data_IF_945254525400
#
_entry.id   IF_945254525400
#
_cell.length_a   1.000
_cell.length_b   1.000
_cell.length_c   1.000
_cell.angle_alpha   90.00
_cell.angle_beta   90.00
_cell.angle_gamma   90.00
#
_symmetry.space_group_name_H-M   'P 1'
#
loop_
_entity.id
_entity.type
_entity.pdbx_description
1 polymer ?
#
# COMPACT_ATOMS: atom_id res chain seq x y z
N UNK A 1 -38.24 46.01 -43.24
CA UNK A 1 -38.32 45.05 -42.59
C UNK A 1 -37.59 44.08 -42.30
N UNK A 2 -37.02 44.10 -40.84
CA UNK A 2 -36.42 42.83 -40.67
C UNK A 2 -37.15 41.96 -40.15
N UNK A 3 -36.57 40.52 -40.71
CA UNK A 3 -37.54 39.36 -40.43
C UNK A 3 -36.51 38.61 -39.54
N UNK A 4 -36.99 38.21 -38.23
CA UNK A 4 -36.28 37.59 -37.17
C UNK A 4 -35.47 37.05 -37.44
N UNK A 5 -34.39 36.57 -36.71
CA UNK A 5 -33.38 36.00 -36.33
C UNK A 5 -34.30 35.00 -34.90
N UNK A 6 -34.75 33.90 -34.92
CA UNK A 6 -35.30 33.17 -33.95
C UNK A 6 -34.24 33.02 -33.13
N UNK A 7 -34.92 33.04 -31.51
CA UNK A 7 -33.72 32.61 -30.58
C UNK A 7 -33.85 31.47 -30.28
N UNK A 8 -32.60 30.41 -30.53
CA UNK A 8 -32.11 29.65 -30.08
C UNK A 8 -32.23 29.68 -28.40
N UNK A 9 -33.79 28.89 -27.71
CA UNK A 9 -33.70 28.50 -26.64
C UNK A 9 -32.55 27.88 -26.08
N UNK A 10 -32.08 28.62 -24.45
CA UNK A 10 -31.00 27.65 -23.97
C UNK A 10 -31.47 25.85 -23.76
N UNK A 11 -30.73 25.33 -24.57
CA UNK A 11 -31.05 24.22 -24.72
C UNK A 11 -31.39 23.28 -23.14
N UNK A 12 -32.51 23.20 -22.30
CA UNK A 12 -32.88 22.59 -21.03
C UNK A 12 -31.85 21.60 -21.14
N UNK A 13 -31.42 21.09 -19.98
CA UNK A 13 -30.74 19.75 -19.91
C UNK A 13 -31.13 18.65 -19.72
N UNK A 14 -31.26 17.95 -20.83
CA UNK A 14 -31.30 16.68 -21.31
C UNK A 14 -31.04 15.33 -20.45
N UNK A 15 -31.75 14.89 -19.97
CA UNK A 15 -31.27 13.53 -19.15
C UNK A 15 -30.26 12.80 -19.43
N UNK A 16 -29.28 12.16 -18.73
CA UNK A 16 -28.78 11.34 -19.14
C UNK A 16 -29.16 9.95 -20.08
N UNK A 17 -28.49 9.53 -21.20
CA UNK A 17 -28.77 9.02 -21.81
C UNK A 17 -28.53 7.34 -20.73
N UNK A 18 -29.87 5.97 -21.34
CA UNK A 18 -29.53 5.03 -20.38
C UNK A 18 -28.14 4.14 -20.44
N UNK A 19 -26.95 4.84 -21.46
CA UNK A 19 -25.63 3.83 -21.07
C UNK A 19 -25.29 4.71 -19.89
N UNK A 20 -25.20 5.91 -19.87
CA UNK A 20 -24.65 6.72 -19.05
C UNK A 20 -25.37 6.32 -17.92
N UNK A 21 -26.51 5.96 -17.50
CA UNK A 21 -27.01 5.44 -16.59
C UNK A 21 -26.16 4.32 -16.04
N UNK A 22 -26.05 3.16 -16.76
CA UNK A 22 -25.76 1.65 -17.00
C UNK A 22 -24.20 1.84 -16.28
N UNK A 23 -23.22 3.47 -16.83
CA UNK A 23 -21.72 3.85 -16.44
C UNK A 23 -21.80 3.77 -15.04
N UNK A 24 -22.67 4.80 -14.80
CA UNK A 24 -22.87 4.99 -12.72
C UNK A 24 -23.14 3.70 -12.28
N UNK A 25 -24.10 2.86 -12.63
CA UNK A 25 -24.00 1.82 -11.86
C UNK A 25 -22.86 0.58 -11.95
N UNK A 26 -22.26 0.85 -12.45
CA UNK A 26 -20.48 -0.01 -12.73
C UNK A 26 -19.65 0.15 -12.03
N UNK A 27 -20.01 2.19 -11.73
CA UNK A 27 -18.88 2.85 -11.23
C UNK A 27 -19.50 2.27 -9.60
N UNK A 28 -20.58 2.43 -9.44
CA UNK A 28 -21.31 1.87 -7.99
C UNK A 28 -20.72 0.73 -7.42
N UNK A 29 -20.52 -0.64 -8.29
CA UNK A 29 -20.38 -1.89 -8.13
C UNK A 29 -18.47 -1.56 -7.87
N UNK A 30 -17.72 -1.39 -8.51
CA UNK A 30 -16.47 -1.06 -8.51
C UNK A 30 -15.89 -0.60 -7.28
N UNK A 31 -16.78 0.91 -7.15
CA UNK A 31 -16.11 1.90 -6.09
C UNK A 31 -16.46 1.91 -4.92
N UNK A 32 -17.63 1.06 -4.69
CA UNK A 32 -18.32 0.40 -3.39
C UNK A 32 -18.03 -1.04 -2.78
N UNK A 33 -17.09 -1.41 -3.78
CA UNK A 33 -16.80 -3.00 -3.23
C UNK A 33 -16.16 -3.16 -2.46
N UNK A 34 -16.75 -4.17 -1.32
CA UNK A 34 -15.94 -4.18 0.20
C UNK A 34 -14.25 -4.02 -0.15
N UNK A 35 -14.46 -3.60 1.19
CA UNK A 35 -12.47 -3.90 1.69
C UNK A 35 -12.28 -4.07 3.09
N UNK A 36 -11.37 -4.94 3.40
CA UNK A 36 -10.70 -5.22 4.45
C UNK A 36 -10.58 -4.07 5.74
N UNK A 37 -10.30 -3.10 5.31
CA UNK A 37 -9.50 -1.73 5.94
C UNK A 37 -10.76 -0.63 6.20
N UNK A 38 -11.01 -0.02 7.40
CA UNK A 38 -11.90 1.11 7.47
C UNK A 38 -11.29 2.08 6.57
N UNK A 39 -12.31 2.98 6.17
CA UNK A 39 -11.95 4.44 5.23
C UNK A 39 -12.60 5.68 6.10
N UNK A 40 -12.08 6.70 5.93
CA UNK A 40 -12.94 7.95 6.02
C UNK A 40 -13.83 8.19 5.09
N UNK A 41 -14.93 9.35 5.45
CA UNK A 41 -15.98 9.29 4.11
C UNK A 41 -15.63 9.94 2.88
N UNK A 42 -14.19 10.69 3.60
CA UNK A 42 -13.74 11.59 1.98
C UNK A 42 -12.81 10.42 1.26
N UNK A 43 -12.12 9.53 1.54
CA UNK A 43 -11.52 8.72 0.68
C UNK A 43 -12.58 7.83 -0.01
N UNK A 44 -13.58 7.23 1.05
CA UNK A 44 -14.79 6.50 0.18
C UNK A 44 -15.06 6.86 -1.03
N UNK A 45 -15.74 8.64 -0.59
CA UNK A 45 -15.67 9.59 -1.92
C UNK A 45 -15.46 9.91 -2.92
N UNK A 46 -13.57 9.80 -2.94
CA UNK A 46 -12.84 9.98 -4.11
C UNK A 46 -13.50 8.93 -4.69
N UNK A 47 -12.65 7.89 -4.02
CA UNK A 47 -12.54 6.65 -4.92
C UNK A 47 -13.88 6.10 -6.03
N UNK A 48 -15.49 6.58 -5.33
CA UNK A 48 -15.97 6.10 -5.99
C UNK A 48 -16.30 7.32 -7.01
N UNK A 49 -16.09 8.76 -6.72
CA UNK A 49 -16.35 9.55 -7.74
C UNK A 49 -15.18 9.33 -8.70
N UNK A 50 -13.97 8.62 -8.93
CA UNK A 50 -12.69 8.33 -9.80
C UNK A 50 -13.39 7.36 -10.60
N UNK A 51 -13.85 6.21 -10.17
CA UNK A 51 -14.83 5.43 -10.88
C UNK A 51 -15.64 5.90 -11.52
N UNK A 52 -16.86 6.42 -11.48
CA UNK A 52 -17.62 7.17 -11.71
C UNK A 52 -16.90 8.16 -12.89
N UNK A 53 -16.16 8.60 -12.89
CA UNK A 53 -15.58 9.80 -13.71
C UNK A 53 -14.93 9.08 -15.50
N UNK A 54 -14.30 8.07 -14.71
CA UNK A 54 -13.19 6.58 -15.58
C UNK A 54 -15.27 6.29 -16.00
N UNK A 55 -15.61 5.52 -15.54
CA UNK A 55 -16.68 4.86 -16.38
C UNK A 55 -17.41 6.03 -17.57
N UNK A 56 -18.27 6.65 -16.56
CA UNK A 56 -18.59 8.04 -17.90
C UNK A 56 -17.83 8.02 -18.72
N UNK A 57 -16.64 8.33 -18.54
CA UNK A 57 -15.92 8.82 -19.68
C UNK A 57 -15.41 8.42 -20.74
N UNK A 58 -15.34 6.77 -20.18
CA UNK A 58 -14.69 5.75 -21.44
C UNK A 58 -16.25 5.65 -22.06
N UNK A 59 -17.66 5.35 -21.40
CA UNK A 59 -19.03 5.10 -22.40
C UNK A 59 -19.39 6.62 -23.04
N UNK A 60 -18.92 7.56 -22.81
CA UNK A 60 -19.20 8.96 -23.73
C UNK A 60 -17.88 9.43 -24.47
N UNK A 61 -17.13 8.53 -24.47
CA UNK A 61 -16.04 8.38 -25.76
C UNK A 61 -16.26 7.18 -27.10
N UNK A 62 -16.83 5.98 -26.44
CA UNK A 62 -17.23 4.69 -27.11
C UNK A 62 -18.78 5.40 -27.69
N UNK A 63 -19.58 5.81 -27.25
CA UNK A 63 -20.40 6.50 -28.16
C UNK A 63 -21.02 7.51 -28.90
N UNK A 64 -19.73 8.26 -28.69
CA UNK A 64 -18.71 9.43 -30.43
C UNK A 64 -18.03 8.79 -31.00
N UNK A 65 -17.37 7.43 -30.84
CA UNK A 65 -16.54 6.84 -31.31
C UNK A 65 -17.66 5.82 -32.57
N UNK A 66 -18.66 5.25 -32.03
CA UNK A 66 -19.37 4.82 -32.44
C UNK A 66 -20.29 5.33 -33.42
N UNK A 67 -20.65 6.67 -33.75
CA UNK A 67 -21.91 7.67 -34.01
C UNK A 67 -23.22 7.19 -33.78
N UNK A 68 -23.54 6.75 -32.80
CA UNK A 68 -24.83 5.96 -32.25
C UNK A 68 -26.09 7.01 -32.75
N UNK A 69 -26.92 7.24 -33.08
CA UNK A 69 -27.64 8.40 -32.69
C UNK A 69 -28.38 8.66 -31.18
N UNK A 70 -28.75 9.48 -30.77
CA UNK A 70 -29.12 9.71 -29.69
C UNK A 70 -29.97 9.56 -29.66
N UNK A 71 -30.58 8.44 -28.91
CA UNK A 71 -31.63 7.87 -28.42
C UNK A 71 -32.85 9.05 -27.27
N UNK A 72 -34.42 8.77 -27.25
CA UNK A 72 -34.95 9.31 -26.89
C UNK A 72 -34.54 9.40 -24.90
N UNK A 73 -34.03 10.47 -24.39
CA UNK A 73 -33.78 11.37 -23.17
C UNK A 73 -34.67 10.55 -22.20
N UNK A 74 -35.05 9.84 -21.67
CA UNK A 74 -36.06 9.95 -20.63
C UNK A 74 -35.83 10.36 -19.07
N UNK A 75 -36.17 10.67 -17.53
CA UNK A 75 -36.04 10.81 -16.96
C UNK A 75 -36.00 9.57 -16.03
N UNK A 76 -36.12 8.44 -16.32
CA UNK A 76 -36.34 7.50 -14.87
C UNK A 76 -34.77 6.70 -14.85
N UNK A 77 -34.02 6.75 -15.84
CA UNK A 77 -33.25 6.42 -15.96
C UNK A 77 -32.08 7.40 -14.47
N UNK A 78 -32.44 8.40 -14.76
CA UNK A 78 -31.96 9.15 -13.25
C UNK A 78 -32.07 8.54 -11.86
N UNK A 79 -33.41 8.38 -12.34
CA UNK A 79 -34.27 8.11 -10.83
C UNK A 79 -33.44 7.17 -10.26
N UNK A 80 -33.52 6.06 -11.30
CA UNK A 80 -32.95 4.75 -11.13
C UNK A 80 -31.49 4.66 -10.76
N UNK A 81 -30.79 5.46 -11.45
CA UNK A 81 -29.36 5.89 -10.71
C UNK A 81 -29.13 6.22 -9.38
N UNK A 82 -30.02 7.46 -9.03
CA UNK A 82 -30.18 7.89 -8.20
C UNK A 82 -30.27 6.86 -6.62
N UNK A 83 -31.05 6.09 -6.93
CA UNK A 83 -31.76 5.22 -6.00
C UNK A 83 -30.63 3.85 -5.76
N UNK A 84 -29.89 3.71 -6.63
CA UNK A 84 -29.08 2.65 -6.64
C UNK A 84 -27.92 3.46 -6.17
N UNK A 85 -26.99 3.80 -6.27
CA UNK A 85 -26.27 5.06 -5.58
C UNK A 85 -26.51 5.08 -4.08
N UNK A 86 -27.73 5.10 -3.60
CA UNK A 86 -28.08 5.61 -2.38
C UNK A 86 -27.74 4.49 -1.66
N UNK A 87 -29.22 3.14 -2.30
CA UNK A 87 -29.02 2.18 -1.57
C UNK A 87 -27.56 1.59 -1.45
N UNK A 88 -26.95 1.66 -2.33
CA UNK A 88 -25.44 0.63 -2.11
C UNK A 88 -24.34 1.72 -1.18
N UNK A 89 -24.35 2.90 -1.30
CA UNK A 89 -23.76 3.96 -0.34
C UNK A 89 -24.20 3.34 1.17
N UNK A 90 -25.84 2.78 1.32
CA UNK A 90 -26.14 2.60 2.87
C UNK A 90 -25.79 0.67 2.71
N UNK A 91 -25.60 0.76 1.88
CA UNK A 91 -24.87 -0.94 2.32
C UNK A 91 -23.50 -0.96 2.36
N UNK A 92 -22.62 -0.16 1.65
CA UNK A 92 -21.36 -0.09 1.93
C UNK A 92 -21.21 0.87 3.12
N UNK A 93 -21.93 1.60 3.47
CA UNK A 93 -21.81 1.91 4.99
C UNK A 93 -21.97 0.84 6.00
N UNK A 94 -23.12 0.25 5.67
CA UNK A 94 -23.30 -1.30 6.70
C UNK A 94 -21.89 -1.90 6.31
N UNK A 95 -21.26 -2.02 5.69
CA UNK A 95 -19.95 -3.09 5.32
C UNK A 95 -19.21 -2.28 6.62
N UNK A 96 -18.34 -0.85 6.07
CA UNK A 96 -17.75 0.00 6.77
C UNK A 96 -18.00 -0.12 8.56
N UNK A 97 -19.36 0.15 8.82
CA UNK A 97 -19.43 -0.13 10.38
C UNK A 97 -19.33 -1.43 11.04
N UNK A 98 -19.26 -2.36 10.13
CA UNK A 98 -18.95 -4.34 10.38
C UNK A 98 -17.65 -4.33 10.94
N UNK A 99 -16.76 -3.84 9.47
CA UNK A 99 -15.25 -3.81 9.99
C UNK A 99 -14.83 -3.09 11.03
N UNK A 100 -15.46 -1.79 10.92
CA UNK A 100 -15.07 -0.90 12.16
C UNK A 100 -15.34 -1.46 13.51
N UNK A 101 -16.18 -1.98 13.41
CA UNK A 101 -16.67 -3.19 14.94
C UNK A 101 -15.76 -4.10 15.08
N UNK A 102 -15.52 -4.66 14.08
CA UNK A 102 -14.59 -5.66 14.06
C UNK A 102 -12.74 -5.02 14.60
N UNK A 103 -12.65 -3.93 14.25
CA UNK A 103 -11.24 -3.39 14.12
C UNK A 103 -11.41 -2.33 15.82
N UNK A 104 -12.19 -2.05 16.26
CA UNK A 104 -12.74 -1.02 17.37
C UNK A 104 -12.60 0.21 16.92
N UNK A 105 -13.12 0.40 16.20
CA UNK A 105 -13.31 1.86 15.54
C UNK A 105 -14.58 2.46 15.80
N UNK A 106 -15.06 3.54 16.09
CA UNK A 106 -16.42 4.22 16.10
C UNK A 106 -17.28 4.26 14.40
N UNK A 107 -18.50 3.98 14.76
CA UNK A 107 -19.15 3.79 13.21
C UNK A 107 -19.23 5.22 12.61
N UNK A 108 -19.31 4.86 11.49
CA UNK A 108 -19.67 6.31 10.67
C UNK A 108 -21.24 6.32 10.62
N UNK A 109 -21.71 7.55 10.75
CA UNK A 109 -23.08 8.02 10.42
C UNK A 109 -23.51 8.12 8.56
N UNK A 110 -24.45 8.78 8.98
CA UNK A 110 -25.48 9.28 7.50
C UNK A 110 -24.88 9.70 6.66
N UNK A 111 -23.83 10.68 7.15
CA UNK A 111 -22.72 11.58 6.46
C UNK A 111 -21.78 10.87 5.47
N UNK A 112 -21.71 9.54 5.62
CA UNK A 112 -21.09 8.86 4.68
C UNK A 112 -21.91 8.58 3.30
N UNK A 113 -23.14 8.76 3.29
CA UNK A 113 -24.07 8.26 1.91
C UNK A 113 -23.57 10.10 1.52
N UNK A 114 -23.68 10.87 2.47
CA UNK A 114 -23.43 12.14 1.38
C UNK A 114 -22.27 12.90 0.90
N UNK A 115 -21.17 12.29 1.53
CA UNK A 115 -19.96 11.86 0.94
C UNK A 115 -19.81 11.20 -0.21
N UNK A 116 -20.40 9.84 0.00
CA UNK A 116 -19.99 9.27 -1.78
C UNK A 116 -20.92 9.56 -2.44
N UNK A 117 -22.36 9.84 -2.48
CA UNK A 117 -23.46 10.74 -3.18
C UNK A 117 -23.41 11.71 -3.80
N UNK A 118 -22.92 13.60 -3.29
CA UNK A 118 -22.62 14.35 -3.43
C UNK A 118 -21.59 14.92 -4.76
N UNK A 119 -20.41 14.39 -4.39
CA UNK A 119 -18.63 14.34 -5.39
C UNK A 119 -18.87 13.67 -6.10
N UNK A 120 -19.65 12.58 -6.21
CA UNK A 120 -19.79 11.58 -8.02
C UNK A 120 -21.14 12.32 -8.14
N UNK A 121 -22.19 12.81 -8.07
CA UNK A 121 -23.16 13.36 -8.66
C UNK A 121 -22.56 14.79 -9.10
N UNK A 122 -21.80 15.23 -8.64
CA UNK A 122 -20.51 16.60 -9.05
C UNK A 122 -20.34 16.32 -10.26
N UNK A 123 -19.67 15.34 -10.32
CA UNK A 123 -18.60 14.71 -11.15
C UNK A 123 -19.03 14.93 -12.12
N UNK A 124 -20.26 13.58 -11.92
CA UNK A 124 -20.89 13.22 -13.49
C UNK A 124 -21.42 14.08 -13.95
N UNK A 125 -22.49 15.04 -13.23
CA UNK A 125 -23.60 16.47 -14.00
C UNK A 125 -22.48 17.02 -14.79
N UNK A 126 -21.37 17.45 -14.11
CA UNK A 126 -20.06 18.27 -14.61
C UNK A 126 -19.36 17.40 -16.18
N UNK A 127 -19.37 16.26 -16.06
CA UNK A 127 -18.79 15.48 -17.32
C UNK A 127 -20.05 16.00 -18.73
N UNK A 128 -21.76 15.45 -17.86
CA UNK A 128 -22.58 15.20 -18.81
C UNK A 128 -23.24 17.16 -19.38
N UNK A 129 -23.14 17.73 -18.46
CA UNK A 129 -23.24 18.76 -18.60
C UNK A 129 -22.28 20.68 -18.68
N UNK A 130 -21.00 20.26 -18.44
CA UNK A 130 -20.34 21.04 -19.12
C UNK A 130 -18.90 20.69 -20.18
N UNK A 131 -18.63 22.01 -21.41
CA UNK A 131 -18.07 21.47 -22.28
C UNK A 131 -16.70 20.58 -22.34
N UNK A 132 -16.40 20.20 -23.34
CA UNK A 132 -15.26 19.02 -23.28
C UNK A 132 -14.03 19.24 -22.61
N UNK A 133 -13.58 20.66 -22.00
CA UNK A 133 -12.46 20.63 -21.47
C UNK A 133 -12.77 20.74 -19.85
N UNK A 134 -13.42 20.71 -19.81
CA UNK A 134 -14.34 20.43 -18.35
C UNK A 134 -13.57 18.75 -17.07
N UNK A 135 -14.08 17.93 -18.50
CA UNK A 135 -13.91 16.37 -17.83
C UNK A 135 -12.68 15.84 -17.76
N UNK A 136 -11.26 16.33 -18.32
CA UNK A 136 -10.39 16.21 -18.45
C UNK A 136 -9.33 16.96 -17.08
N UNK A 137 -9.83 18.45 -17.25
CA UNK A 137 -9.50 19.22 -15.72
C UNK A 137 -10.08 18.70 -14.58
N UNK A 138 -10.82 18.17 -14.66
CA UNK A 138 -11.48 17.57 -13.34
C UNK A 138 -10.89 16.30 -12.81
N UNK A 139 -10.91 14.88 -13.89
CA UNK A 139 -9.21 14.05 -14.20
C UNK A 139 -8.40 14.48 -13.34
N UNK A 140 -7.97 15.07 -14.54
CA UNK A 140 -6.66 15.62 -13.72
C UNK A 140 -6.05 16.49 -11.96
N UNK A 141 -7.16 17.27 -11.48
CA UNK A 141 -7.50 17.38 -10.43
C UNK A 141 -7.10 16.40 -9.08
N UNK A 142 -8.05 15.20 -9.54
CA UNK A 142 -8.45 13.90 -8.75
C UNK A 142 -6.99 13.04 -8.89
N UNK A 143 -6.40 13.28 -10.16
CA UNK A 143 -5.30 12.48 -9.90
C UNK A 143 -4.03 13.56 -9.17
N UNK A 144 -4.16 14.66 -9.00
CA UNK A 144 -3.24 15.72 -8.01
C UNK A 144 -3.25 15.47 -6.59
N UNK A 145 -4.97 15.15 -6.46
CA UNK A 145 -5.05 15.19 -4.84
C UNK A 145 -4.76 13.65 -4.01
N UNK A 146 -4.34 12.66 -4.93
CA UNK A 146 -3.94 11.11 -4.39
C UNK A 146 -2.54 11.39 -4.28
N UNK A 147 -1.86 12.28 -4.82
CA UNK A 147 -0.22 12.94 -4.61
C UNK A 147 0.47 13.51 -3.13
N UNK A 148 -1.11 13.95 -2.57
CA UNK A 148 -0.49 14.69 -1.31
C UNK A 148 -0.11 14.03 -0.15
N UNK A 149 -0.28 12.87 0.15
CA UNK A 149 -0.50 11.92 1.26
C UNK A 149 1.16 12.67 2.07
N UNK A 150 0.97 13.01 2.66
CA UNK A 150 2.47 13.85 3.55
C UNK A 150 3.22 12.25 4.40
N UNK A 151 4.71 12.22 4.19
CA UNK A 151 5.72 11.26 4.44
C UNK A 151 5.46 11.08 6.09
N UNK A 152 5.71 9.64 6.28
CA UNK A 152 5.53 9.99 8.07
C UNK A 152 7.06 9.58 8.39
N UNK A 153 7.70 11.30 9.00
CA UNK A 153 9.09 11.00 9.51
C UNK A 153 9.12 10.77 10.80
N UNK A 154 10.59 9.24 10.78
CA UNK A 154 10.77 8.45 11.95
C UNK A 154 11.89 8.78 12.31
N UNK A 155 12.07 9.03 13.41
CA UNK A 155 13.51 9.29 14.19
C UNK A 155 14.16 8.22 14.70
N UNK A 156 15.78 7.43 14.16
CA UNK A 156 16.07 6.04 14.75
C UNK A 156 16.23 6.10 16.26
N UNK A 157 16.10 5.17 16.69
CA UNK A 157 16.79 4.89 18.28
C UNK A 157 18.10 5.25 18.77
N UNK A 158 18.66 5.59 20.07
CA UNK A 158 19.97 5.73 20.25
C UNK A 158 21.00 4.62 20.15
N UNK A 159 20.74 3.08 20.32
CA UNK A 159 21.49 2.17 19.93
C UNK A 159 21.74 1.52 18.62
N UNK A 160 20.90 2.47 17.42
CA UNK A 160 21.33 1.84 16.15
C UNK A 160 21.86 2.57 15.53
N UNK A 161 23.21 1.87 15.31
CA UNK A 161 24.35 1.89 14.33
C UNK A 161 23.94 2.50 12.92
N UNK A 162 23.61 3.48 12.26
CA UNK A 162 23.36 4.05 10.75
C UNK A 162 24.19 4.63 10.38
N UNK A 163 24.47 4.41 9.07
CA UNK A 163 25.45 5.77 8.24
C UNK A 163 24.76 5.18 6.75
N UNK A 164 25.31 6.17 5.97
CA UNK A 164 24.78 5.92 4.49
C UNK A 164 25.91 4.97 3.79
N UNK A 165 25.19 4.24 3.34
CA UNK A 165 26.13 3.11 2.44
C UNK A 165 26.00 2.87 1.50
N UNK A 166 27.01 3.41 0.22
CA UNK A 166 26.70 3.70 -1.25
C UNK A 166 27.70 1.99 -1.64
N UNK A 167 28.82 2.25 -1.17
CA UNK A 167 29.88 1.64 -1.57
C UNK A 167 30.41 0.49 -0.48
N UNK A 168 30.88 -0.61 -1.12
CA UNK A 168 31.90 -1.70 0.54
C UNK A 168 32.67 -0.92 1.40
N UNK A 169 33.10 0.55 0.92
CA UNK A 169 34.13 1.18 1.87
C UNK A 169 33.32 1.49 3.26
N UNK A 170 32.22 2.24 2.49
CA UNK A 170 31.01 2.70 3.75
C UNK A 170 30.48 1.51 4.92
N UNK A 171 30.28 0.05 3.97
CA UNK A 171 29.87 -0.95 4.72
C UNK A 171 30.94 -1.33 5.89
N UNK A 172 31.99 -1.36 5.49
CA UNK A 172 33.20 -1.71 6.34
C UNK A 172 33.33 -0.98 7.00
N UNK A 173 33.37 0.90 7.10
CA UNK A 173 33.16 1.50 8.05
C UNK A 173 31.71 1.50 8.83
N UNK A 174 31.28 1.23 8.65
CA UNK A 174 30.13 1.05 9.94
C UNK A 174 30.14 -0.49 10.30
N UNK A 175 30.21 -1.40 9.75
CA UNK A 175 30.81 -2.70 10.30
C UNK A 175 31.85 -2.47 11.69
N UNK A 176 33.01 -1.46 11.03
CA UNK A 176 34.16 -1.07 12.01
C UNK A 176 33.56 -0.46 13.22
N UNK A 177 32.67 0.20 13.15
CA UNK A 177 32.05 0.86 14.07
C UNK A 177 31.12 0.12 15.18
N UNK A 178 30.73 -0.82 14.55
CA UNK A 178 30.01 -1.90 15.25
C UNK A 178 31.20 -2.79 15.72
N UNK A 179 32.40 -3.15 15.75
CA UNK A 179 33.43 -3.76 16.17
C UNK A 179 33.73 -3.09 17.30
N UNK A 180 34.21 -2.05 17.18
CA UNK A 180 34.15 -1.22 17.91
C UNK A 180 33.66 -1.01 19.30
N UNK A 181 32.17 -0.61 19.36
CA UNK A 181 31.25 -0.95 20.16
C UNK A 181 31.00 -2.20 21.05
N UNK A 182 32.21 -3.06 20.55
CA UNK A 182 31.75 -4.42 21.42
C UNK A 182 30.82 -5.20 21.12
N UNK A 183 30.44 -5.19 19.54
CA UNK A 183 29.59 -5.80 19.24
C UNK A 183 29.44 -7.50 18.67
N UNK A 184 30.92 -7.29 18.97
CA UNK A 184 31.60 -9.13 18.35
C UNK A 184 31.40 -9.96 19.89
N UNK A 185 31.10 -9.28 21.10
CA UNK A 185 31.07 -10.26 22.05
C UNK A 185 29.34 -10.11 22.29
N UNK A 186 28.38 -9.76 21.83
CA UNK A 186 27.23 -9.93 21.83
C UNK A 186 26.82 -11.08 21.81
N UNK A 187 25.43 -11.53 21.63
CA UNK A 187 24.39 -12.60 21.80
C UNK A 187 23.82 -12.64 20.29
N UNK A 188 23.97 -11.59 19.85
CA UNK A 188 23.39 -11.23 18.46
C UNK A 188 23.68 -10.17 18.05
N UNK A 189 23.74 -10.03 16.24
CA UNK A 189 24.05 -8.54 15.38
C UNK A 189 22.54 -8.66 14.44
N UNK A 190 22.03 -7.75 14.48
CA UNK A 190 20.59 -7.21 13.87
C UNK A 190 21.73 -6.42 12.77
N UNK A 191 21.16 -6.79 11.35
CA UNK A 191 20.86 -5.66 10.56
C UNK A 191 19.32 -5.46 10.26
N UNK A 192 18.95 -4.62 10.49
CA UNK A 192 17.67 -3.78 10.27
C UNK A 192 17.67 -2.73 9.04
N UNK A 193 17.22 -3.08 8.14
CA UNK A 193 17.22 -2.74 6.85
C UNK A 193 15.78 -1.78 6.64
N UNK A 194 16.13 -0.09 6.59
CA UNK A 194 15.35 0.58 6.92
C UNK A 194 14.31 0.69 5.46
N UNK A 195 12.83 1.06 5.94
CA UNK A 195 12.07 1.66 4.63
C UNK A 195 12.68 2.72 3.77
N UNK A 196 12.31 3.31 2.81
CA UNK A 196 12.83 4.05 2.11
C UNK A 196 12.32 5.49 2.35
N UNK A 197 11.98 5.87 3.79
CA UNK A 197 12.28 7.04 4.51
C UNK A 197 13.11 6.67 5.73
N UNK A 198 13.64 5.65 5.64
CA UNK A 198 14.67 5.40 6.76
C UNK A 198 14.09 4.63 8.01
N UNK A 199 12.82 4.65 8.14
CA UNK A 199 12.09 3.90 8.98
C UNK A 199 12.19 2.37 9.45
N UNK A 200 12.11 2.16 10.80
CA UNK A 200 12.67 1.07 11.68
C UNK A 200 11.29 0.65 12.17
N UNK A 201 11.36 -0.49 13.04
CA UNK A 201 9.49 -0.15 14.00
C UNK A 201 10.70 -0.54 15.35
N UNK A 202 10.24 0.40 16.00
CA UNK A 202 11.29 0.11 17.16
C UNK A 202 10.65 -1.04 17.90
N UNK A 203 8.89 -0.99 18.25
CA UNK A 203 8.88 -2.61 18.42
C UNK A 203 9.34 -3.64 18.02
N UNK A 204 9.33 -3.57 17.22
CA UNK A 204 10.15 -5.26 16.07
C UNK A 204 11.15 -5.25 17.29
N UNK A 205 12.54 -3.88 16.95
CA UNK A 205 13.92 -4.12 17.48
C UNK A 205 13.89 -4.55 19.15
N UNK A 206 12.89 -3.91 19.76
CA UNK A 206 12.96 -4.42 21.43
C UNK A 206 12.09 -6.10 21.44
N UNK A 207 11.25 -6.14 20.92
CA UNK A 207 11.09 -7.56 21.07
C UNK A 207 11.58 -8.78 20.45
N UNK A 208 12.66 -8.23 19.44
CA UNK A 208 13.80 -9.09 19.17
C UNK A 208 14.79 -9.23 19.67
N UNK A 209 15.25 -7.53 20.52
CA UNK A 209 16.13 -7.48 21.94
C UNK A 209 15.90 -8.60 22.75
N UNK A 210 14.52 -8.55 23.37
CA UNK A 210 13.84 -9.56 24.83
C UNK A 210 14.37 -10.88 24.43
N UNK A 211 14.43 -11.09 23.03
CA UNK A 211 14.03 -13.05 22.72
C UNK A 211 15.61 -13.27 22.73
N UNK A 212 16.77 -12.23 21.88
CA UNK A 212 17.79 -12.75 21.59
C UNK A 212 19.15 -12.38 22.62
N UNK A 213 18.93 -11.35 23.31
CA UNK A 213 19.40 -11.03 24.43
C UNK A 213 20.52 -9.62 24.07
N UNK A 214 21.50 -9.50 24.03
CA UNK A 214 22.64 -8.10 24.29
C UNK A 214 22.78 -8.49 22.82
N UNK A 215 22.35 -7.03 22.19
CA UNK A 215 22.19 -7.00 20.63
C UNK A 215 22.58 -5.41 20.23
N UNK A 216 23.72 -5.72 19.40
CA UNK A 216 23.71 -4.19 18.50
C UNK A 216 23.13 -4.24 17.28
N UNK A 217 22.43 -3.24 16.96
CA UNK A 217 21.34 -3.01 15.24
C UNK A 217 22.17 -2.22 14.31
N UNK A 218 22.68 -3.20 13.21
CA UNK A 218 23.42 -2.01 12.29
C UNK A 218 22.02 -1.71 11.22
N UNK A 219 22.27 -0.57 10.48
CA UNK A 219 21.09 0.02 10.15
C UNK A 219 21.34 0.82 8.86
N UNK A 220 21.74 0.56 7.89
CA UNK A 220 22.46 0.82 6.44
C UNK A 220 21.65 1.90 5.84
N UNK A 221 21.65 2.99 5.68
CA UNK A 221 20.78 4.04 4.99
C UNK A 221 21.36 4.32 3.43
N UNK A 222 20.35 3.61 2.37
CA UNK A 222 20.84 3.23 1.00
C UNK A 222 20.35 4.63 0.42
N UNK A 223 19.08 5.48 0.63
CA UNK A 223 18.60 6.26 0.07
C UNK A 223 19.42 7.96 0.37
N UNK A 224 19.37 9.00 -0.49
CA UNK A 224 19.96 10.20 -0.03
C UNK A 224 18.83 11.06 0.17
N UNK A 225 16.93 11.15 0.10
CA UNK A 225 16.47 11.26 0.80
C UNK A 225 15.17 10.50 1.10
N UNK A 226 14.76 10.93 2.72
CA UNK A 226 13.67 9.76 3.13
C UNK A 226 12.50 9.79 2.33
N UNK A 227 12.15 9.57 1.30
CA UNK A 227 11.01 9.26 0.60
C UNK A 227 10.73 7.58 -0.23
N UNK A 228 9.48 7.06 0.52
CA UNK A 228 9.11 6.35 -0.19
C UNK A 228 9.23 6.00 -1.71
N UNK A 229 8.83 7.73 -1.98
CA UNK A 229 8.98 7.81 -3.64
C UNK A 229 10.26 7.94 -4.49
N UNK A 230 10.93 8.50 -4.00
CA UNK A 230 12.96 8.19 -4.27
C UNK A 230 12.78 7.07 -4.21
N UNK A 231 12.26 5.94 -3.35
CA UNK A 231 13.16 4.65 -3.57
C UNK A 231 12.02 3.58 -4.69
N UNK A 232 11.20 4.07 -4.97
CA UNK A 232 10.40 3.20 -6.60
C UNK A 232 11.43 3.50 -8.02
N UNK A 233 12.48 4.48 -7.77
CA UNK A 233 13.28 4.50 -9.05
C UNK A 233 14.40 3.82 -8.68
N UNK A 234 14.76 3.66 -6.99
CA UNK A 234 15.82 2.49 -7.28
C UNK A 234 16.03 1.58 -5.82
N UNK A 235 15.14 0.56 -6.80
CA UNK A 235 14.65 -0.58 -5.85
C UNK A 235 15.80 -1.29 -5.51
N UNK A 236 16.68 -1.59 -6.58
CA UNK A 236 17.88 -2.22 -5.73
C UNK A 236 18.56 -1.27 -4.98
N UNK A 237 18.74 -0.27 -4.73
CA UNK A 237 19.59 0.48 -3.55
C UNK A 237 19.61 -0.28 -2.34
N UNK A 238 18.77 -0.67 -1.51
CA UNK A 238 18.63 -1.24 -0.40
C UNK A 238 19.19 -2.73 -0.47
N UNK A 239 18.83 -3.81 -1.51
CA UNK A 239 19.78 -4.83 -1.04
C UNK A 239 20.96 -4.38 -1.30
N UNK A 240 21.79 -3.85 -2.31
CA UNK A 240 22.99 -3.43 -2.98
C UNK A 240 23.37 -3.13 -1.51
N UNK A 241 22.86 -2.22 -0.85
CA UNK A 241 23.47 -1.49 0.72
C UNK A 241 23.68 -2.84 1.80
N UNK A 242 22.33 -3.15 1.95
CA UNK A 242 22.43 -4.76 2.77
C UNK A 242 23.59 -5.67 2.55
N UNK A 243 23.79 -6.13 1.22
CA UNK A 243 24.62 -7.06 0.42
C UNK A 243 25.49 -6.55 1.19
N UNK A 244 26.23 -5.29 0.74
CA UNK A 244 27.63 -5.19 1.01
C UNK A 244 27.83 -4.88 2.95
N UNK A 245 26.63 -4.70 3.96
CA UNK A 245 27.14 -4.72 5.36
C UNK A 245 27.16 -6.27 5.43
N UNK A 246 25.89 -6.56 5.20
CA UNK A 246 26.42 -8.62 5.26
C UNK A 246 27.74 -9.03 4.82
N UNK A 247 28.18 -8.48 3.93
CA UNK A 247 29.43 -9.32 3.42
C UNK A 247 30.49 -8.59 4.14
N UNK A 248 30.61 -7.20 4.36
CA UNK A 248 31.27 -6.82 5.82
C UNK A 248 31.40 -7.34 6.80
N UNK A 249 30.03 -7.81 7.22
CA UNK A 249 30.10 -8.43 9.23
C UNK A 249 30.52 -9.53 8.85
N UNK A 250 30.14 -10.37 8.04
CA UNK A 250 31.08 -11.70 7.53
C UNK A 250 32.19 -12.29 7.32
N UNK A 251 32.49 -11.29 6.96
CA UNK A 251 33.98 -10.74 6.31
C UNK A 251 34.76 -10.89 8.35
N UNK A 252 34.45 -10.04 9.12
CA UNK A 252 34.81 -9.62 10.58
C UNK A 252 34.78 -11.13 11.52
N UNK A 253 33.85 -11.54 11.58
CA UNK A 253 32.97 -12.88 11.87
C UNK A 253 34.10 -13.99 11.62
N UNK A 254 34.43 -13.63 10.62
CA UNK A 254 35.61 -14.89 10.19
C UNK A 254 36.96 -14.96 11.26
N UNK A 255 36.91 -14.09 11.40
CA UNK A 255 38.38 -13.95 13.01
C UNK A 255 37.64 -14.13 13.96
N UNK A 256 36.11 -14.56 13.90
CA UNK A 256 35.68 -14.71 15.44
C UNK A 256 35.53 -16.39 15.77
N UNK A 257 35.90 -16.56 16.99
CA UNK A 257 35.40 -18.25 17.11
C UNK A 257 34.37 -18.79 16.75
N UNK A 258 34.36 -20.05 15.79
CA UNK A 258 32.54 -20.40 15.83
C UNK A 258 31.79 -20.28 16.91
N UNK A 259 31.88 -20.98 18.33
CA UNK A 259 31.62 -20.61 19.37
C UNK A 259 31.08 -19.49 20.22
N UNK A 260 31.34 -18.44 19.47
CA UNK A 260 31.44 -17.46 20.42
C UNK A 260 30.70 -16.16 19.33
N UNK A 261 30.55 -16.97 17.74
CA UNK A 261 29.74 -15.81 17.08
C UNK A 261 28.39 -15.23 17.34
N UNK A 262 28.12 -13.94 17.69
CA UNK A 262 27.07 -13.63 17.79
C UNK A 262 25.97 -14.11 16.25
N UNK A 263 24.87 -14.21 17.03
CA UNK A 263 23.57 -14.63 16.05
C UNK A 263 23.28 -13.76 15.00
N UNK A 264 23.48 -13.75 13.57
CA UNK A 264 23.18 -12.87 12.65
C UNK A 264 21.66 -12.57 12.09
N UNK A 265 20.81 -11.99 12.32
CA UNK A 265 19.96 -11.78 11.52
C UNK A 265 19.93 -10.69 10.83
N UNK A 266 18.64 -10.79 10.10
CA UNK A 266 18.40 -10.00 9.05
C UNK A 266 16.61 -9.73 9.48
N UNK A 267 15.95 -8.28 9.44
CA UNK A 267 15.00 -7.47 9.63
C UNK A 267 14.86 -6.87 7.98
N UNK A 268 13.85 -7.06 7.83
CA UNK A 268 12.96 -5.58 7.32
C UNK A 268 11.49 -5.59 7.10
N UNK A 269 10.68 -4.67 7.03
CA UNK A 269 9.46 -4.04 6.94
C UNK A 269 9.64 -3.60 5.92
N UNK A 270 8.00 -3.91 5.44
CA UNK A 270 7.91 -3.05 3.95
C UNK A 270 8.81 -3.23 2.92
N UNK A 271 9.07 -2.16 2.61
CA UNK A 271 10.60 -2.30 1.36
C UNK A 271 11.81 -2.61 2.05
N UNK A 272 11.97 -2.47 3.05
CA UNK A 272 13.36 -2.91 3.72
C UNK A 272 12.98 -4.86 4.16
N UNK A 273 12.27 -5.26 4.01
CA UNK A 273 11.77 -6.30 3.67
C UNK A 273 12.31 -6.83 2.34
N UNK A 274 12.14 -6.50 1.35
CA UNK A 274 13.18 -6.81 0.04
C UNK A 274 14.82 -6.59 0.24
N UNK A 275 15.26 -5.40 1.24
CA UNK A 275 16.87 -5.58 0.99
C UNK A 275 17.20 -6.40 1.60
N UNK A 276 16.48 -6.72 3.07
CA UNK A 276 16.79 -8.43 3.79
C UNK A 276 16.29 -9.72 3.08
N UNK A 277 15.50 -9.41 2.38
CA UNK A 277 15.56 -10.91 1.48
C UNK A 277 16.86 -10.98 0.60
N UNK A 278 16.73 -9.73 -0.28
CA UNK A 278 18.36 -10.05 -1.11
C UNK A 278 19.59 -10.31 -0.40
N UNK A 279 20.10 -9.58 0.39
CA UNK A 279 21.09 -9.99 1.38
C UNK A 279 20.58 -11.61 2.00
N UNK A 280 19.67 -11.88 2.60
CA UNK A 280 19.56 -13.25 2.77
C UNK A 280 19.71 -14.42 1.64
N UNK A 281 19.86 -14.11 -0.04
CA UNK A 281 19.86 -14.81 -0.78
C UNK A 281 21.22 -14.76 -0.65
N UNK A 282 21.32 -13.78 -1.12
CA UNK A 282 23.12 -13.32 -1.52
C UNK A 282 24.09 -14.31 -0.46
N UNK A 283 23.63 -14.34 1.48
CA UNK A 283 24.18 -14.89 2.08
C UNK A 283 24.03 -16.45 1.71
N UNK A 284 22.90 -17.19 1.55
CA UNK A 284 22.75 -18.49 0.81
C UNK A 284 23.60 -18.75 -0.11
N UNK A 285 23.99 -18.18 -1.03
CA UNK A 285 24.90 -18.55 -1.94
C UNK A 285 26.38 -18.24 -2.02
N UNK A 286 27.07 -17.51 -1.04
CA UNK A 286 28.14 -17.10 -1.13
C UNK A 286 29.00 -17.29 0.23
N UNK A 287 27.64 -17.29 1.31
CA UNK A 287 28.22 -17.83 2.49
C UNK A 287 26.60 -18.48 3.67
N UNK A 288 27.07 -19.93 3.28
CA UNK A 288 26.29 -20.55 3.71
C UNK A 288 26.27 -20.99 5.50
N UNK A 289 24.97 -20.91 5.56
CA UNK A 289 25.19 -21.02 7.61
C UNK A 289 25.55 -19.38 8.20
N UNK A 290 25.55 -18.41 7.21
CA UNK A 290 26.60 -17.15 8.12
C UNK A 290 24.51 -16.64 9.22
N UNK A 291 23.61 -16.79 8.81
CA UNK A 291 22.26 -16.71 8.91
C UNK A 291 21.61 -17.40 9.77
N UNK A 292 21.54 -16.91 11.40
CA UNK A 292 20.56 -17.90 12.13
C UNK A 292 19.12 -17.27 11.93
N UNK A 293 18.44 -16.34 10.90
CA UNK A 293 17.26 -15.71 10.80
C UNK A 293 17.16 -15.03 10.00
N UNK A 294 16.07 -14.89 9.36
CA UNK A 294 15.58 -13.61 8.75
C UNK A 294 14.13 -13.12 8.83
N UNK A 295 13.96 -12.34 9.11
CA UNK A 295 12.11 -11.45 9.86
C UNK A 295 11.99 -10.73 8.50
N UNK A 296 10.70 -10.82 7.89
CA UNK A 296 10.20 -10.11 7.07
C UNK A 296 8.85 -9.69 7.56
N UNK A 297 8.62 -8.57 7.52
CA UNK A 297 7.17 -8.21 7.83
C UNK A 297 6.87 -7.61 6.48
N UNK A 298 5.48 -7.60 6.35
CA UNK A 298 4.50 -6.75 5.64
C UNK A 298 4.93 -6.70 3.93
N UNK A 299 5.64 -7.87 3.26
CA UNK A 299 6.09 -7.65 2.34
C UNK A 299 5.52 -7.46 0.99
N UNK A 300 5.89 -6.46 0.36
CA UNK A 300 4.53 -5.80 -1.01
C UNK A 300 4.49 -7.69 -1.97
N UNK A 301 3.36 -7.41 -2.31
CA UNK A 301 2.78 -8.64 -2.93
C UNK A 301 3.73 -8.73 -4.22
N UNK A 302 3.95 -10.06 -4.73
CA UNK A 302 4.57 -10.04 -5.99
C UNK A 302 6.29 -9.85 -5.90
N UNK A 303 7.22 -9.61 -4.99
CA UNK A 303 8.36 -8.90 -5.15
C UNK A 303 9.08 -10.22 -4.44
N UNK A 304 8.97 -11.44 -3.38
CA UNK A 304 10.05 -12.29 -3.36
C UNK A 304 8.99 -13.75 -4.04
N UNK A 305 9.94 -14.65 -3.44
CA UNK A 305 9.82 -16.14 -4.47
C UNK A 305 8.72 -16.42 -3.44
N UNK A 306 7.91 -17.63 -3.39
CA UNK A 306 7.11 -18.36 -2.75
C UNK A 306 7.18 -19.49 -2.05
N UNK A 307 8.94 -19.86 -2.12
CA UNK A 307 9.48 -20.66 -1.47
C UNK A 307 10.76 -20.65 -1.35
N UNK A 308 11.31 -20.15 -0.03
CA UNK A 308 12.57 -20.18 0.05
C UNK A 308 13.08 -21.66 0.21
N UNK A 309 14.23 -21.15 -0.69
CA UNK A 309 15.58 -22.19 -0.28
C UNK A 309 16.45 -21.58 1.03
N UNK A 310 17.77 -22.14 1.59
CA UNK A 310 18.47 -21.72 2.10
C UNK A 310 18.39 -21.39 3.97
N UNK A 311 18.58 -20.64 4.20
CA UNK A 311 18.44 -20.02 5.54
C UNK A 311 17.14 -19.86 5.93
N UNK A 312 16.92 -19.80 7.55
CA UNK A 312 15.41 -19.52 8.03
C UNK A 312 14.50 -18.21 8.05
N UNK A 313 13.73 -17.86 6.98
CA UNK A 313 12.98 -17.24 6.95
C UNK A 313 11.56 -16.70 7.38
N UNK A 314 11.29 -16.14 8.17
CA UNK A 314 10.03 -15.49 8.42
C UNK A 314 8.87 -14.37 7.95
N UNK A 315 8.37 -14.68 6.83
CA UNK A 315 7.09 -13.45 6.51
C UNK A 315 6.30 -13.78 7.37
N UNK A 316 5.55 -12.08 7.56
CA UNK A 316 4.81 -11.90 7.95
C UNK A 316 4.13 -10.87 7.77
N UNK A 317 2.65 -11.24 7.65
CA UNK A 317 1.60 -10.31 7.47
C UNK A 317 0.64 -9.85 8.53
N UNK A 318 0.27 -8.75 8.28
CA UNK A 318 -1.61 -8.53 9.05
C UNK A 318 -2.11 -9.13 7.97
N UNK A 319 -3.53 -9.73 8.85
CA UNK A 319 -4.45 -10.29 7.71
C UNK A 319 -5.57 -9.19 7.03
N UNK A 320 -5.46 -7.58 7.57
CA UNK A 320 -5.89 -6.46 6.64
C UNK A 320 -4.70 -5.82 5.92
N UNK A 321 -3.62 -6.01 6.00
CA UNK A 321 -2.28 -5.37 5.10
C UNK A 321 -2.53 -5.19 3.79
N UNK A 322 -3.00 -4.33 2.48
CA UNK A 322 -2.99 -4.19 1.47
C UNK A 322 -1.53 -4.11 1.32
N UNK A 323 -0.20 -3.82 1.35
CA UNK A 323 1.24 -4.24 0.76
C UNK A 323 0.97 -5.05 0.50
N UNK A 324 0.95 -6.62 1.06
CA UNK A 324 0.81 -7.21 1.09
C UNK A 324 -0.26 -8.11 -0.06
N UNK A 325 -0.95 -7.96 -0.66
CA UNK A 325 -2.28 -8.19 -1.35
C UNK A 325 -2.00 -7.33 -2.71
N UNK A 326 -1.33 -5.83 -2.82
CA UNK A 326 -1.48 -5.32 -3.84
C UNK A 326 -0.37 -5.26 -4.98
N UNK A 327 -0.92 -5.62 -5.87
CA UNK A 327 0.47 -5.82 -7.45
C UNK A 327 -0.58 -5.00 -8.20
N UNK A 328 -0.28 -4.75 -9.65
CA UNK A 328 -0.49 -4.83 -10.97
C UNK A 328 -1.27 -5.98 -11.27
N UNK A 329 -1.26 -7.25 -11.10
CA UNK A 329 -1.70 -8.46 -11.59
C UNK A 329 -2.93 -8.78 -10.77
N UNK A 330 -3.27 -8.33 -9.54
CA UNK A 330 -4.36 -8.09 -8.71
C UNK A 330 -6.20 -7.59 -9.98
N UNK A 331 -5.67 -6.96 -11.14
CA UNK A 331 -6.41 -6.88 -11.76
C UNK A 331 -7.00 -8.26 -12.70
N UNK A 332 -6.06 -9.22 -12.87
CA UNK A 332 -6.25 -10.55 -13.22
C UNK A 332 -5.88 -11.52 -12.74
N UNK A 333 -5.77 -11.23 -11.76
CA UNK A 333 -5.45 -13.05 -10.81
C UNK A 333 -5.62 -12.60 -9.18
N UNK A 334 -6.14 -13.45 -8.38
CA UNK A 334 -6.05 -12.83 -7.35
C UNK A 334 -4.94 -12.81 -6.49
N UNK A 335 -4.82 -11.78 -5.41
CA UNK A 335 -3.71 -11.63 -4.83
C UNK A 335 -3.22 -12.55 -4.15
N UNK A 336 -1.64 -13.55 -3.71
CA UNK A 336 -0.50 -14.17 -3.85
C UNK A 336 0.05 -13.61 -2.41
N UNK A 337 0.75 -14.46 -1.62
CA UNK A 337 1.77 -14.45 -0.57
C UNK A 337 2.42 -15.60 -0.62
N UNK A 338 3.69 -15.26 -0.36
CA UNK A 338 4.67 -16.63 -0.03
C UNK A 338 3.87 -17.47 0.87
N UNK A 339 4.25 -18.65 0.60
CA UNK A 339 3.75 -20.01 1.04
C UNK A 339 4.35 -20.05 2.60
N UNK A 340 5.15 -19.38 3.06
CA UNK A 340 5.71 -19.57 4.39
C UNK A 340 5.02 -18.25 4.86
N UNK A 341 4.39 -17.73 4.32
CA UNK A 341 3.88 -16.06 4.84
C UNK A 341 2.99 -16.06 6.48
N UNK A 342 2.81 -16.38 7.35
CA UNK A 342 1.83 -15.52 8.52
C UNK A 342 1.52 -15.13 8.59
N UNK A 343 0.49 -15.39 8.98
CA UNK A 343 -1.07 -14.42 9.01
C UNK A 343 -1.11 -13.90 10.59
N UNK A 344 -1.04 -12.55 10.92
CA UNK A 344 -0.51 -12.25 12.17
C UNK A 344 -1.96 -10.77 12.30
N UNK A 345 -2.12 -10.34 13.40
CA UNK A 345 -2.71 -9.02 13.26
C UNK A 345 -4.63 -9.55 13.85
N UNK A 346 -5.45 -8.68 13.51
CA UNK A 346 -6.89 -8.31 13.71
C UNK A 346 -7.15 -8.71 12.52
N UNK A 347 -8.17 -9.41 11.99
CA UNK A 347 -8.64 -10.20 11.00
C UNK A 347 -9.82 -9.53 10.96
N UNK A 348 -10.51 -9.65 9.38
CA UNK A 348 -12.11 -8.97 8.98
C UNK A 348 -12.55 -9.79 8.39
N UNK A 349 -13.45 -9.94 8.28
CA UNK A 349 -14.37 -10.20 7.33
C UNK A 349 -13.32 -10.70 5.86
N UNK A 350 -13.97 -11.90 5.19
CA UNK A 350 -13.12 -12.27 3.90
C UNK A 350 -14.18 -11.65 2.81
N UNK A 351 -13.52 -10.80 2.01
CA UNK A 351 -13.75 -10.28 0.92
C UNK A 351 -13.61 -11.01 -0.57
N UNK A 352 -14.01 -11.29 -1.33
CA UNK A 352 -13.86 -11.99 -2.51
C UNK A 352 -13.47 -10.71 -3.42
N UNK A 353 -12.55 -11.97 -4.36
CA UNK A 353 -11.43 -11.52 -5.46
C UNK A 353 -12.67 -11.45 -6.50
N UNK A 354 -12.26 -9.74 -7.09
CA UNK A 354 -13.25 -9.41 -7.95
C UNK A 354 -11.89 -8.80 -9.00
N UNK A 355 -12.00 -9.33 -10.49
CA UNK A 355 -11.20 -8.14 -11.50
C UNK A 355 -11.54 -6.54 -11.02
N UNK A 356 -10.40 -6.16 -11.26
CA UNK A 356 -10.65 -4.74 -11.36
C UNK A 356 -10.89 -4.22 -9.90
N UNK A 357 -12.26 -4.32 -9.86
CA UNK A 357 -12.79 -3.73 -8.20
C UNK A 357 -11.84 -3.74 -7.12
N UNK A 358 -11.10 -5.31 -6.61
CA UNK A 358 -10.14 -5.77 -5.63
C UNK A 358 -8.84 -5.00 -6.23
N UNK A 359 -8.58 -4.77 -7.07
CA UNK A 359 -7.46 -3.52 -7.73
C UNK A 359 -7.80 -2.23 -7.03
N UNK A 360 -8.84 -1.68 -7.18
CA UNK A 360 -9.14 -0.26 -6.94
C UNK A 360 -9.30 -0.04 -5.53
N UNK A 361 -9.99 -1.34 -4.83
CA UNK A 361 -10.00 -0.88 -3.60
C UNK A 361 -8.85 -1.50 -2.80
N UNK A 362 -7.99 -2.56 -2.96
CA UNK A 362 -6.94 -2.56 -2.33
C UNK A 362 -5.91 -1.17 -2.36
N UNK A 363 -6.20 -0.59 -4.00
CA UNK A 363 -5.19 0.63 -4.09
C UNK A 363 -5.25 1.87 -3.06
N UNK A 364 -7.28 2.14 -2.71
CA UNK A 364 -7.27 2.37 -2.19
C UNK A 364 -7.02 2.49 0.06
N UNK A 365 -7.10 1.25 -0.15
CA UNK A 365 -6.49 0.55 1.30
C UNK A 365 -5.24 1.39 1.71
N UNK A 366 -4.20 1.27 0.48
CA UNK A 366 -2.56 1.50 0.99
C UNK A 366 -2.89 2.68 1.32
N UNK A 367 -3.38 3.87 0.60
CA UNK A 367 -3.85 5.19 1.63
C UNK A 367 -3.93 5.42 2.89
N UNK A 368 -4.65 4.37 3.70
CA UNK A 368 -4.76 4.26 4.95
C UNK A 368 -4.40 2.98 5.75
N UNK A 369 -3.35 2.78 5.04
CA UNK A 369 -3.03 1.35 5.63
C UNK A 369 -1.92 1.62 6.72
N UNK A 370 -1.39 3.10 7.45
CA UNK A 370 -0.91 2.98 8.52
C UNK A 370 -1.59 3.93 9.49
N UNK A 371 -2.92 4.21 8.75
CA UNK A 371 -3.99 4.70 10.15
C UNK A 371 -4.74 3.57 11.40
N UNK A 372 -3.75 2.86 11.38
CA UNK A 372 -4.45 1.35 12.12
C UNK A 372 -3.93 1.40 13.22
N UNK A 373 -4.42 1.11 14.76
CA UNK A 373 -3.50 0.76 15.55
C UNK A 373 -2.67 -0.70 14.98
N UNK A 374 -1.50 -0.75 15.97
CA UNK A 374 -0.44 -1.70 16.01
C UNK A 374 -1.46 -3.52 15.64
N UNK A 375 -1.21 -3.92 14.22
CA UNK A 375 -1.70 -5.72 14.02
C UNK A 375 -2.82 -5.09 13.44
N UNK A 376 -2.95 -4.14 12.19
CA UNK A 376 -4.26 -3.23 11.48
C UNK A 376 -3.19 -2.55 10.16
N UNK A 377 -4.04 -3.23 9.33
CA UNK A 377 -3.15 -2.14 8.14
C UNK A 377 -1.30 -2.96 8.16
N UNK A 378 -0.92 -1.46 7.41
CA UNK A 378 0.39 -1.82 7.84
C UNK A 378 1.62 -1.60 8.82
N UNK A 379 0.86 -1.87 10.28
CA UNK A 379 1.27 -1.50 11.47
C UNK A 379 1.25 -2.73 12.04
N UNK A 380 2.55 -3.69 12.21
CA UNK A 380 3.00 -4.39 12.78
C UNK A 380 3.01 -4.52 14.67
N UNK A 381 2.80 -5.51 15.60
CA UNK A 381 3.01 -5.30 16.60
C UNK A 381 4.85 -6.25 16.57
N UNK A 382 5.09 -5.89 17.45
CA UNK A 382 7.02 -5.84 17.74
C UNK A 382 6.91 -7.43 18.04
N UNK A 383 5.68 -7.77 18.88
CA UNK A 383 5.70 -9.22 19.50
C UNK A 383 5.54 -10.31 18.18
N UNK A 384 4.70 -9.83 17.07
CA UNK A 384 4.31 -10.72 15.94
C UNK A 384 5.55 -11.06 15.00
N UNK A 385 6.66 -10.09 15.63
CA UNK A 385 8.38 -10.10 14.53
C UNK A 385 9.14 -10.52 15.03
N UNK A 386 9.31 -11.56 15.91
CA UNK A 386 10.33 -12.17 16.23
C UNK A 386 10.44 -13.74 16.13
N UNK A 387 11.79 -13.88 15.64
CA UNK A 387 12.43 -14.91 15.58
C UNK A 387 11.75 -16.29 16.23
N UNK A 388 11.26 -17.26 15.77
CA UNK A 388 11.39 -18.50 16.42
C UNK A 388 12.16 -19.25 17.04
#
# INVERSE_FOLDING_TARGET
>A
MTASRGSRNPATPAPPQPAIAAAVILAAVIGLWPSPLPRTPWLAGLVMALCAGVTVGCTMLGLRLCRRPRHTTHWWPTVVVAAVLILASIVNMAWQNTIRSELGYGSVGPEWVVFLVCPTLAVVAAMVWLPRASALAIAAAISLAAGLLAPSTGTASASTLSARVTTDADAKALVRQWVERGGPDDDAVLIAVPTGSGWIDPGALAAIGDRVGRMHTIAPRYASTQSWRAFVTDRGAAGRASVAVLSALTAELDAVPPQRRPLVILYGQSLGALGAETARVWADEHRPGALWTTVLSGVPADTIDTHAHGSPRRVIANATDPVTAWSPAVVWRPPSRPSDTVTVGRPTRHVPWIPLATFVQTSADLLGSLDGPAGVGHRYRGTDQVPR
#
